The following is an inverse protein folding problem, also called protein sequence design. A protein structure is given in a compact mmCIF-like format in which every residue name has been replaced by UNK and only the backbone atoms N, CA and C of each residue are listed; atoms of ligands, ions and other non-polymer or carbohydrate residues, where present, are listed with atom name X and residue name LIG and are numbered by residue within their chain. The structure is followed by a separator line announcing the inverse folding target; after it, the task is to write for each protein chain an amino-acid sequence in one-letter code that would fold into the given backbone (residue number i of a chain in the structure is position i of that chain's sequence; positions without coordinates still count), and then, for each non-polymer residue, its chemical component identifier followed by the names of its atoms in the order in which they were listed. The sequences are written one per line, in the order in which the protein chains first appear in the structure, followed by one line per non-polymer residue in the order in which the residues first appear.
data_IF_975854756060
#
_entry.id   IF_975854756060
#
_cell.length_a   1.000
_cell.length_b   1.000
_cell.length_c   1.000
_cell.angle_alpha   90.00
_cell.angle_beta   90.00
_cell.angle_gamma   90.00
#
_symmetry.space_group_name_H-M   'P 1'
#
loop_
_entity.id
_entity.type
_entity.pdbx_description
1 polymer ?
#
# COMPACT_ATOMS: atom_id res chain seq x y z
N UNK A 1 3.42 26.39 67.83
CA UNK A 1 4.61 26.10 67.13
C UNK A 1 4.05 24.23 66.40
N UNK A 2 3.59 23.74 66.97
CA UNK A 2 3.76 22.06 66.36
C UNK A 2 2.43 22.03 65.12
N UNK A 3 0.98 22.57 65.25
CA UNK A 3 0.65 22.73 64.33
C UNK A 3 0.63 23.35 63.08
N UNK A 4 1.62 24.58 62.94
CA UNK A 4 1.81 24.87 61.53
C UNK A 4 2.77 24.04 61.16
N UNK A 5 4.00 23.27 61.50
CA UNK A 5 4.90 22.45 61.47
C UNK A 5 3.85 21.11 60.44
N UNK A 6 3.19 21.15 61.44
CA UNK A 6 1.78 20.13 60.98
C UNK A 6 1.16 20.08 59.18
N UNK A 7 0.82 21.65 59.33
CA UNK A 7 0.76 22.13 57.95
C UNK A 7 1.55 22.04 57.35
N UNK A 8 2.59 22.57 57.01
CA UNK A 8 3.63 22.78 56.59
C UNK A 8 4.03 21.08 55.98
N UNK A 9 3.83 20.43 56.42
CA UNK A 9 4.76 19.13 56.30
C UNK A 9 3.37 18.74 55.54
N UNK A 10 2.29 19.20 55.68
CA UNK A 10 1.09 18.49 55.05
C UNK A 10 1.19 18.94 53.30
N UNK A 11 1.40 20.25 53.74
CA UNK A 11 1.35 21.09 52.04
C UNK A 11 2.15 20.78 51.16
N UNK A 12 3.87 20.23 51.84
CA UNK A 12 4.70 19.82 50.90
C UNK A 12 4.88 18.30 50.59
N UNK A 13 3.41 17.77 51.54
CA UNK A 13 3.01 15.78 50.98
C UNK A 13 2.44 16.65 49.64
N UNK A 14 1.22 16.66 49.71
CA UNK A 14 0.29 17.12 48.36
C UNK A 14 1.23 17.88 47.29
N UNK A 15 1.64 18.64 47.52
CA UNK A 15 2.79 19.54 46.19
C UNK A 15 3.66 18.46 45.71
N UNK A 16 4.17 17.31 46.28
CA UNK A 16 5.06 16.10 45.80
C UNK A 16 4.00 15.26 45.62
N UNK A 17 2.97 15.19 45.50
CA UNK A 17 1.89 14.13 45.14
C UNK A 17 1.46 14.82 43.79
N UNK A 18 1.19 15.95 44.00
CA UNK A 18 0.37 16.75 42.38
C UNK A 18 1.63 16.62 41.04
N UNK A 19 3.18 16.66 41.36
CA UNK A 19 3.85 16.85 41.19
C UNK A 19 4.22 15.18 40.20
N UNK A 20 4.34 14.58 41.08
CA UNK A 20 4.12 12.85 40.41
C UNK A 20 2.36 12.99 39.45
N UNK A 21 1.98 13.39 40.33
CA UNK A 21 0.76 12.95 39.00
C UNK A 21 0.64 13.45 37.85
N UNK A 22 1.27 14.86 38.16
CA UNK A 22 1.30 15.25 36.45
C UNK A 22 2.48 14.72 35.60
N UNK A 23 3.83 14.07 36.29
CA UNK A 23 4.81 13.24 35.31
C UNK A 23 4.16 12.09 34.94
N UNK A 24 3.08 11.79 35.91
CA UNK A 24 2.84 10.33 35.51
C UNK A 24 1.68 10.46 34.21
N UNK A 25 0.77 11.32 34.60
CA UNK A 25 0.03 11.72 33.33
C UNK A 25 0.44 12.33 31.96
N UNK A 26 1.56 12.51 32.42
CA UNK A 26 2.80 13.39 31.01
C UNK A 26 3.42 11.93 30.25
N UNK A 27 3.89 11.46 31.26
CA UNK A 27 4.47 9.73 30.56
C UNK A 27 3.12 8.74 30.25
N UNK A 28 2.37 8.84 30.46
CA UNK A 28 0.98 7.95 30.00
C UNK A 28 0.94 8.70 28.71
N UNK A 29 0.73 10.03 28.77
CA UNK A 29 0.46 10.30 27.44
C UNK A 29 1.45 10.48 26.10
N UNK A 30 2.47 10.69 26.27
CA UNK A 30 3.93 10.05 25.39
C UNK A 30 4.30 8.57 24.94
N UNK A 31 3.82 7.67 26.40
CA UNK A 31 3.66 6.51 25.79
C UNK A 31 2.72 6.19 24.30
N UNK A 32 1.18 6.93 24.89
CA UNK A 32 0.22 6.40 23.96
C UNK A 32 0.62 7.06 22.79
N UNK A 33 0.96 8.18 22.49
CA UNK A 33 1.15 8.56 20.95
C UNK A 33 2.59 8.01 20.37
N UNK A 34 3.36 7.47 21.69
CA UNK A 34 4.70 7.15 20.62
C UNK A 34 3.57 5.79 20.22
N UNK A 35 3.35 4.96 21.07
CA UNK A 35 3.00 3.25 20.50
C UNK A 35 2.34 3.84 19.05
N UNK A 36 1.21 4.51 19.06
CA UNK A 36 0.30 5.43 18.56
C UNK A 36 1.13 5.34 16.84
N UNK A 37 2.32 6.40 16.72
CA UNK A 37 3.36 6.56 16.10
C UNK A 37 3.73 5.47 15.20
N UNK A 38 4.38 4.72 16.23
CA UNK A 38 4.93 3.41 16.23
C UNK A 38 3.96 2.41 14.80
N UNK A 39 3.08 1.77 15.33
CA UNK A 39 1.46 1.45 14.63
C UNK A 39 2.01 1.95 13.37
N UNK A 40 1.46 3.36 13.09
CA UNK A 40 1.45 4.03 11.84
C UNK A 40 2.80 3.59 11.04
N UNK A 41 3.40 4.02 11.56
CA UNK A 41 5.21 3.90 10.71
C UNK A 41 5.08 2.36 10.68
N UNK A 42 4.54 1.34 11.07
CA UNK A 42 4.82 0.09 10.77
C UNK A 42 3.46 -0.18 9.59
N UNK A 43 2.66 0.25 9.68
CA UNK A 43 1.24 0.20 8.20
C UNK A 43 1.79 1.21 7.05
N UNK A 44 2.53 2.39 7.48
CA UNK A 44 2.86 2.42 6.18
C UNK A 44 3.93 1.70 5.56
N UNK A 45 4.67 1.39 6.41
CA UNK A 45 5.84 0.69 5.90
C UNK A 45 5.47 -0.43 5.18
N UNK A 46 4.49 -1.20 5.55
CA UNK A 46 3.78 -2.64 5.05
C UNK A 46 3.37 -2.26 3.92
N UNK A 47 2.39 -1.34 3.87
CA UNK A 47 1.64 -0.79 2.48
C UNK A 47 2.73 -0.60 1.55
N UNK A 48 3.92 0.58 1.27
CA UNK A 48 4.60 0.75 0.72
C UNK A 48 5.40 -0.67 0.23
N UNK A 49 6.22 -1.44 1.31
CA UNK A 49 6.43 -2.82 0.84
C UNK A 49 5.32 -3.98 -0.16
N UNK A 50 4.70 -3.67 -0.09
CA UNK A 50 3.31 -4.21 -1.02
C UNK A 50 2.90 -3.60 -2.10
N UNK A 51 2.94 -2.66 -2.24
CA UNK A 51 3.50 -1.91 -3.56
C UNK A 51 4.75 -2.02 -4.30
N UNK A 52 5.91 -1.86 -3.97
CA UNK A 52 6.90 -2.52 -4.50
C UNK A 52 7.13 -3.86 -4.70
N UNK A 53 6.05 -4.83 -4.22
CA UNK A 53 5.91 -6.03 -4.12
C UNK A 53 4.81 -6.31 -5.60
N UNK A 54 4.02 -5.38 -5.68
CA UNK A 54 3.12 -5.62 -6.54
C UNK A 54 3.71 -4.97 -8.14
N UNK A 55 4.76 -3.90 -7.69
CA UNK A 55 4.81 -3.27 -9.02
C UNK A 55 5.97 -4.04 -9.84
N UNK A 56 7.04 -5.02 -8.80
CA UNK A 56 7.95 -5.85 -9.15
C UNK A 56 7.27 -7.08 -9.92
N UNK A 57 6.19 -7.57 -8.97
CA UNK A 57 5.28 -8.50 -9.93
C UNK A 57 5.00 -8.38 -11.39
N UNK A 58 3.96 -6.81 -11.24
CA UNK A 58 3.56 -6.97 -12.44
C UNK A 58 4.98 -6.56 -14.13
N UNK A 59 5.61 -5.93 -13.35
CA UNK A 59 6.62 -5.85 -14.29
C UNK A 59 7.38 -7.26 -15.00
N UNK A 60 8.03 -7.87 -13.70
CA UNK A 60 8.19 -8.95 -14.30
C UNK A 60 7.23 -10.18 -14.92
N UNK A 61 6.08 -9.75 -14.70
CA UNK A 61 5.20 -10.95 -15.61
C UNK A 61 4.87 -10.14 -16.97
N UNK A 62 5.07 -8.90 -17.25
CA UNK A 62 4.63 -8.19 -18.06
C UNK A 62 6.53 -8.23 -19.46
N UNK A 63 7.26 -8.47 -18.48
CA UNK A 63 8.84 -9.09 -19.21
C UNK A 63 8.45 -10.63 -19.75
N UNK A 64 8.12 -11.58 -18.66
CA UNK A 64 7.87 -12.83 -18.98
C UNK A 64 6.88 -12.74 -20.33
N UNK A 65 5.59 -12.20 -20.18
CA UNK A 65 4.63 -12.09 -21.42
C UNK A 65 5.70 -11.86 -23.01
N UNK A 66 6.33 -10.90 -22.54
CA UNK A 66 6.78 -9.98 -23.73
C UNK A 66 8.37 -11.34 -24.78
N UNK A 67 8.95 -12.03 -23.36
CA UNK A 67 9.76 -12.87 -23.71
C UNK A 67 8.84 -14.26 -24.37
N UNK A 68 7.82 -14.96 -23.82
CA UNK A 68 6.99 -15.58 -24.46
C UNK A 68 6.25 -15.20 -25.87
N UNK A 69 6.02 -13.97 -25.99
CA UNK A 69 5.28 -13.28 -27.51
C UNK A 69 6.64 -13.16 -28.41
N UNK A 70 8.05 -13.12 -27.73
CA UNK A 70 8.94 -13.24 -29.00
C UNK A 70 9.26 -14.83 -29.07
N UNK A 71 9.00 -15.91 -28.92
CA UNK A 71 9.37 -16.71 -28.93
C UNK A 71 8.28 -17.63 -29.89
N UNK A 72 7.12 -16.98 -29.41
CA UNK A 72 6.13 -17.10 -30.65
C UNK A 72 6.11 -16.83 -31.78
N UNK A 73 6.98 -15.47 -32.04
CA UNK A 73 6.99 -14.34 -33.07
C UNK A 73 8.42 -15.40 -34.15
N UNK A 74 9.22 -15.98 -33.58
CA UNK A 74 9.89 -16.47 -33.76
C UNK A 74 9.42 -17.83 -35.08
N UNK A 75 8.73 -18.76 -33.76
CA UNK A 75 8.28 -19.65 -34.45
C UNK A 75 7.04 -18.86 -35.85
N UNK A 76 6.49 -18.09 -35.45
CA UNK A 76 5.44 -17.62 -36.89
C UNK A 76 6.39 -17.69 -38.23
N UNK A 77 7.55 -17.16 -37.97
CA UNK A 77 8.55 -16.92 -39.22
C UNK A 77 9.35 -18.03 -39.70
N UNK A 78 9.17 -19.40 -39.37
CA UNK A 78 9.49 -20.83 -39.34
C UNK A 78 10.59 -21.43 -39.07
N UNK A 79 10.71 -20.66 -37.87
CA UNK A 79 12.12 -20.95 -37.19
C UNK A 79 11.53 -22.41 -36.43
N UNK A 80 12.02 -23.51 -36.63
CA UNK A 80 12.22 -24.80 -35.67
C UNK A 80 12.20 -25.16 -34.09
N UNK A 81 11.64 -25.42 -33.40
CA UNK A 81 11.60 -25.06 -32.04
C UNK A 81 13.14 -25.74 -31.61
N UNK A 82 13.46 -26.28 -32.53
CA UNK A 82 15.14 -26.78 -31.42
C UNK A 82 15.68 -25.99 -32.11
N UNK A 83 16.03 -25.53 -33.22
CA UNK A 83 16.70 -24.02 -33.38
C UNK A 83 16.37 -23.29 -32.42
N UNK A 84 15.37 -22.53 -32.56
CA UNK A 84 15.02 -21.13 -31.34
C UNK A 84 15.70 -22.06 -30.11
N UNK A 85 15.64 -22.79 -29.82
CA UNK A 85 16.02 -23.65 -28.27
C UNK A 85 17.63 -23.55 -28.33
N UNK A 86 18.47 -23.72 -29.35
CA UNK A 86 19.58 -23.78 -29.68
C UNK A 86 20.15 -21.86 -29.34
N UNK A 87 19.13 -21.08 -30.19
CA UNK A 87 19.49 -19.12 -30.55
C UNK A 87 19.38 -18.90 -28.60
N UNK A 88 18.58 -19.12 -28.09
CA UNK A 88 18.12 -18.51 -27.32
C UNK A 88 18.68 -19.74 -25.58
N UNK A 89 19.42 -19.94 -25.41
CA UNK A 89 20.19 -21.37 -24.61
C UNK A 89 18.74 -21.68 -23.79
N UNK A 90 17.77 -21.99 -24.24
CA UNK A 90 16.88 -22.69 -23.40
C UNK A 90 16.82 -24.17 -24.08
N UNK A 91 16.29 -25.08 -23.05
CA UNK A 91 15.64 -26.60 -23.22
C UNK A 91 14.35 -26.28 -24.20
N UNK A 92 14.49 -27.55 -24.98
CA UNK A 92 13.73 -27.38 -26.16
C UNK A 92 12.05 -27.64 -25.40
N UNK A 93 11.98 -28.27 -23.90
CA UNK A 93 10.57 -27.77 -23.44
C UNK A 93 10.62 -26.78 -23.02
N UNK A 94 11.33 -25.98 -22.27
CA UNK A 94 11.10 -24.43 -22.09
C UNK A 94 10.74 -23.49 -22.98
N UNK A 95 10.98 -23.87 -24.76
CA UNK A 95 10.60 -23.10 -25.83
C UNK A 95 8.95 -24.06 -25.70
N UNK A 96 9.07 -24.71 -25.99
CA UNK A 96 7.58 -25.49 -26.15
C UNK A 96 6.49 -24.66 -24.78
N UNK A 97 7.37 -24.56 -23.38
CA UNK A 97 6.17 -23.82 -22.35
C UNK A 97 5.97 -22.66 -22.84
N UNK A 98 6.89 -21.99 -23.13
CA UNK A 98 6.44 -20.56 -23.65
C UNK A 98 5.66 -20.21 -24.55
N UNK A 99 5.60 -21.25 -26.11
CA UNK A 99 4.74 -21.55 -26.60
C UNK A 99 3.25 -21.46 -26.42
N UNK A 100 3.43 -22.48 -25.34
CA UNK A 100 1.99 -22.89 -24.82
C UNK A 100 1.36 -21.49 -23.83
N UNK A 101 2.03 -20.63 -23.44
CA UNK A 101 1.71 -20.04 -22.21
C UNK A 101 1.56 -18.75 -22.97
N UNK A 102 1.97 -18.50 -24.27
CA UNK A 102 1.82 -17.11 -25.35
C UNK A 102 0.48 -17.35 -26.24
N UNK A 103 0.19 -18.69 -26.31
CA UNK A 103 -0.83 -19.31 -26.91
C UNK A 103 -2.30 -18.86 -26.43
N UNK A 104 -2.27 -19.21 -24.74
CA UNK A 104 -3.49 -19.18 -23.90
C UNK A 104 -3.28 -17.37 -23.87
N UNK A 105 -2.54 -16.42 -23.85
CA UNK A 105 -2.32 -15.04 -23.93
C UNK A 105 -3.42 -14.67 -25.32
N UNK A 106 -3.31 -15.48 -26.52
CA UNK A 106 -4.10 -15.18 -27.63
C UNK A 106 -5.04 -15.16 -27.84
N UNK A 107 -5.89 -15.38 -26.66
CA UNK A 107 -7.47 -15.35 -26.68
C UNK A 107 -7.60 -14.10 -26.40
N UNK A 108 -8.79 -13.79 -27.56
CA UNK A 108 -8.99 -11.80 -27.16
C UNK A 108 -10.22 -11.88 -26.14
N UNK A 109 -9.70 -11.06 -24.98
CA UNK A 109 -11.00 -10.46 -24.13
C UNK A 109 -11.94 -9.68 -24.69
N UNK A 110 -13.15 -10.26 -24.86
CA UNK A 110 -13.78 -9.29 -25.70
C UNK A 110 -14.21 -8.27 -25.24
N UNK A 111 -14.04 -6.52 -25.93
CA UNK A 111 -14.79 -5.87 -26.02
C UNK A 111 -15.97 -5.29 -24.65
N UNK A 112 -14.87 -5.46 -23.40
CA UNK A 112 -15.32 -3.78 -22.83
C UNK A 112 -15.61 -2.78 -22.99
N UNK A 113 -16.91 -2.23 -23.67
CA UNK A 113 -16.99 -0.87 -23.63
C UNK A 113 -16.31 -0.46 -22.24
N UNK A 114 -15.96 0.99 -22.78
CA UNK A 114 -15.67 2.05 -21.66
C UNK A 114 -16.89 2.43 -21.31
N UNK A 115 -17.42 2.21 -20.09
CA UNK A 115 -18.13 3.07 -19.19
C UNK A 115 -17.91 4.71 -19.16
N UNK A 116 -17.85 5.22 -20.41
CA UNK A 116 -17.95 6.82 -19.77
C UNK A 116 -19.04 7.05 -18.77
N UNK A 117 -18.75 7.01 -17.56
CA UNK A 117 -19.82 7.81 -17.07
C UNK A 117 -19.81 9.09 -17.05
N UNK A 118 -20.09 9.86 -17.10
CA UNK A 118 -20.79 11.12 -17.19
C UNK A 118 -21.00 11.68 -15.65
N UNK A 119 -20.86 12.80 -15.51
CA UNK A 119 -20.93 13.91 -14.89
C UNK A 119 -21.78 13.70 -13.51
N UNK A 120 -21.39 13.77 -12.17
CA UNK A 120 -21.99 14.11 -11.30
C UNK A 120 -21.88 15.44 -10.49
N UNK A 121 -22.37 16.26 -11.71
CA UNK A 121 -22.33 17.86 -11.06
C UNK A 121 -23.02 18.13 -9.42
N UNK A 122 -21.90 18.05 -8.95
CA UNK A 122 -22.42 18.46 -7.54
C UNK A 122 -23.15 19.90 -7.05
N UNK A 123 -24.49 19.68 -7.01
CA UNK A 123 -25.14 20.83 -6.94
C UNK A 123 -25.01 22.16 -5.72
N UNK A 124 -24.19 23.29 -6.03
CA UNK A 124 -24.63 24.11 -4.96
C UNK A 124 -25.47 24.43 -3.71
N UNK A 125 -25.35 24.08 -2.77
CA UNK A 125 -25.97 24.34 -1.37
C UNK A 125 -26.61 25.62 -1.50
N UNK A 126 -27.50 26.21 -1.91
CA UNK A 126 -27.82 27.80 -1.30
C UNK A 126 -28.45 27.17 0.38
N UNK A 127 -27.37 28.47 0.56
CA UNK A 127 -27.92 28.82 1.85
C UNK A 127 -29.65 29.99 2.04
N UNK A 128 -29.83 29.86 3.21
CA UNK A 128 -31.03 30.23 3.02
C UNK A 128 -31.02 31.37 3.74
N UNK A 129 -31.79 32.28 3.14
CA UNK A 129 -31.91 33.50 2.98
C UNK A 129 -32.54 34.04 4.91
N UNK A 130 -32.37 34.65 5.95
CA UNK A 130 -32.39 34.90 7.13
C UNK A 130 -33.42 36.41 6.76
N UNK A 131 -34.27 36.58 6.07
CA UNK A 131 -35.00 37.74 5.63
C UNK A 131 -36.17 38.03 7.03
N UNK A 132 -35.53 39.05 7.74
CA UNK A 132 -36.71 39.91 8.49
C UNK A 132 -37.66 39.39 9.79
N UNK A 133 -37.38 39.97 10.46
CA UNK A 133 -38.39 40.40 11.59
C UNK A 133 -37.30 41.14 12.65
#
# INVERSE_FOLDING_TARGET
MAARKASEVRAARVARLAAYEANVTEAVRVYFDRVTRADQVRDEADLRAQRILAAGQSRAGGLDREADAAVARLRKLGEPVTEIAAMIELPVTGVRAALARASDQSTPVGDQPALVDEHMEMPAHEEPALSTA
#
